data_IF_918475150353
#
_entry.id   IF_918475150353
#
_cell.length_a   1.000
_cell.length_b   1.000
_cell.length_c   1.000
_cell.angle_alpha   90.00
_cell.angle_beta   90.00
_cell.angle_gamma   90.00
#
_symmetry.space_group_name_H-M   'P 1'
#
loop_
_entity.id
_entity.type
_entity.pdbx_description
1 polymer ?
#
# COMPACT_ATOMS: atom_id res chain seq x y z
N UNK A 1 25.47 -2.90 72.48
CA UNK A 1 25.59 -3.17 71.01
C UNK A 1 23.77 -3.03 70.65
N UNK A 2 23.48 -2.26 69.93
CA UNK A 2 22.46 -1.85 68.99
C UNK A 2 23.06 -1.49 67.51
N UNK A 3 22.92 -2.48 67.10
CA UNK A 3 23.23 -1.93 64.90
C UNK A 3 21.46 -1.54 64.25
N UNK A 4 21.64 0.06 64.26
CA UNK A 4 21.14 0.85 63.29
C UNK A 4 21.01 0.52 62.07
N UNK A 5 19.87 -0.46 61.78
CA UNK A 5 19.81 -0.95 60.20
C UNK A 5 19.19 0.75 59.03
N UNK A 6 20.20 0.73 58.69
CA UNK A 6 19.77 2.08 57.73
C UNK A 6 18.81 1.51 56.05
N UNK A 7 17.52 1.13 55.99
CA UNK A 7 16.69 1.24 54.70
C UNK A 7 17.03 1.74 53.57
N UNK A 8 17.54 1.97 52.47
CA UNK A 8 17.79 2.74 51.67
C UNK A 8 16.69 2.30 50.75
N UNK A 9 15.39 3.34 50.47
CA UNK A 9 14.54 2.89 49.65
C UNK A 9 14.75 3.54 48.03
N UNK A 10 15.19 2.29 47.14
CA UNK A 10 15.63 2.57 45.65
C UNK A 10 14.27 2.92 45.19
N UNK A 11 13.91 4.24 44.93
CA UNK A 11 12.48 4.73 44.09
C UNK A 11 13.20 4.50 42.86
N UNK A 12 12.81 3.32 41.96
CA UNK A 12 12.74 3.01 41.09
C UNK A 12 11.62 3.98 39.90
N UNK A 13 11.92 4.89 39.51
CA UNK A 13 11.80 5.80 38.42
C UNK A 13 11.47 4.85 37.19
N UNK A 14 10.21 4.29 37.25
CA UNK A 14 10.17 3.89 35.80
C UNK A 14 9.29 4.86 35.04
N UNK A 15 10.96 5.24 33.30
CA UNK A 15 10.25 6.13 32.77
C UNK A 15 9.65 5.43 31.90
N UNK A 16 8.22 5.56 31.26
CA UNK A 16 7.21 5.23 30.18
C UNK A 16 7.99 5.72 29.44
N UNK A 17 8.41 4.81 28.58
CA UNK A 17 8.58 5.23 27.31
C UNK A 17 7.58 5.11 26.25
N UNK A 18 6.96 6.53 26.10
CA UNK A 18 6.45 6.57 25.21
C UNK A 18 6.47 6.11 23.88
N UNK A 19 5.84 4.26 23.66
CA UNK A 19 5.20 4.01 22.51
C UNK A 19 4.24 4.78 21.97
N UNK A 20 4.70 5.74 20.53
CA UNK A 20 3.74 6.64 19.96
C UNK A 20 2.64 6.04 20.06
N UNK A 21 1.01 6.08 20.51
CA UNK A 21 0.07 5.74 20.52
C UNK A 21 -0.43 5.40 18.78
N UNK A 22 -0.35 4.20 18.54
CA UNK A 22 -0.93 4.03 16.71
C UNK A 22 -2.11 4.56 17.05
N UNK A 23 -2.30 5.88 16.10
CA UNK A 23 -3.64 6.09 16.02
C UNK A 23 -4.38 5.78 14.89
N UNK A 24 -4.29 4.94 14.25
CA UNK A 24 -4.90 4.44 13.28
C UNK A 24 -4.98 2.64 13.81
N UNK A 25 -5.03 2.15 14.93
CA UNK A 25 -5.01 0.86 15.48
C UNK A 25 -6.69 0.77 15.33
N UNK A 26 -7.73 1.30 15.44
CA UNK A 26 -8.84 0.81 15.01
C UNK A 26 -9.58 0.70 13.60
N UNK A 27 -8.75 1.27 12.95
CA UNK A 27 -8.71 1.10 11.60
C UNK A 27 -8.32 0.17 10.55
N UNK A 28 -6.90 -0.84 11.25
CA UNK A 28 -6.04 -1.73 10.46
C UNK A 28 -6.97 -3.10 10.43
N UNK A 29 -6.27 -3.07 9.51
CA UNK A 29 -6.71 -4.61 8.77
C UNK A 29 -5.58 -5.19 8.06
N UNK A 30 -6.08 -6.86 8.14
CA UNK A 30 -5.43 -7.71 7.13
C UNK A 30 -5.31 -7.31 5.69
N UNK A 31 -6.34 -7.11 4.88
CA UNK A 31 -7.15 -6.95 3.71
C UNK A 31 -6.06 -5.91 2.82
N UNK A 32 -5.89 -6.29 1.79
CA UNK A 32 -5.28 -4.77 1.19
C UNK A 32 -6.15 -4.77 -0.01
N UNK A 33 -6.48 -3.40 -0.33
CA UNK A 33 -7.45 -3.03 -1.30
C UNK A 33 -6.69 -1.99 -1.85
N UNK A 34 -5.94 -2.85 -3.05
CA UNK A 34 -4.76 -1.65 -3.88
C UNK A 34 -5.36 -0.79 -4.60
N UNK A 35 -4.97 0.26 -4.97
CA UNK A 35 -5.54 1.51 -5.82
C UNK A 35 -4.72 1.07 -7.13
N UNK A 36 -4.75 1.05 -8.51
CA UNK A 36 -4.31 1.39 -9.61
C UNK A 36 -4.09 2.33 -10.05
N UNK A 37 -2.80 2.78 -10.53
CA UNK A 37 -3.21 3.88 -11.24
C UNK A 37 -2.77 3.84 -12.55
N UNK A 38 -2.01 2.57 -13.23
CA UNK A 38 -2.23 1.84 -14.74
C UNK A 38 -3.03 0.49 -15.04
N UNK A 39 -3.20 0.09 -15.66
CA UNK A 39 -2.92 -1.09 -16.11
C UNK A 39 -1.87 -2.14 -15.96
N UNK A 40 -1.67 -2.94 -15.48
CA UNK A 40 -0.30 -3.46 -15.13
C UNK A 40 -0.24 -4.86 -15.60
N UNK A 41 1.07 -5.62 -16.43
CA UNK A 41 1.64 -6.63 -16.46
C UNK A 41 1.79 -7.59 -15.07
N UNK A 42 0.81 -8.72 -15.16
CA UNK A 42 0.07 -9.38 -15.71
C UNK A 42 -1.01 -8.74 -16.01
N UNK A 43 -1.72 -9.04 -17.26
CA UNK A 43 -2.72 -8.27 -17.48
C UNK A 43 -4.00 -8.97 -17.43
N UNK A 44 -4.62 -10.14 -17.16
CA UNK A 44 -5.65 -10.88 -16.82
C UNK A 44 -5.82 -11.10 -15.48
N UNK A 45 -6.84 -10.66 -14.87
CA UNK A 45 -7.17 -11.02 -13.62
C UNK A 45 -8.89 -11.68 -13.54
N UNK A 46 -9.60 -11.27 -12.27
CA UNK A 46 -10.83 -12.21 -11.92
C UNK A 46 -11.84 -10.75 -11.65
N UNK A 47 -12.83 -9.84 -12.40
CA UNK A 47 -13.37 -8.89 -12.04
C UNK A 47 -14.66 -9.68 -11.09
N UNK A 48 -14.40 -9.56 -9.89
CA UNK A 48 -15.38 -9.53 -8.65
C UNK A 48 -16.84 -9.00 -8.74
N UNK A 49 -16.69 -7.06 -8.55
CA UNK A 49 -17.82 -6.12 -8.71
C UNK A 49 -17.35 -4.80 -9.45
N UNK A 50 -18.23 -4.38 -9.71
CA UNK A 50 -18.05 -2.98 -10.11
C UNK A 50 -18.95 -2.11 -9.06
N UNK A 51 -18.18 -0.91 -8.89
CA UNK A 51 -19.10 -0.16 -7.38
C UNK A 51 -19.15 1.12 -8.17
N UNK A 52 -20.41 2.35 -7.98
CA UNK A 52 -20.32 3.78 -8.09
C UNK A 52 -19.47 4.32 -7.42
N UNK A 53 -19.20 4.05 -6.37
CA UNK A 53 -18.85 4.30 -5.04
C UNK A 53 -17.68 3.44 -4.40
N UNK A 54 -16.71 3.83 -3.92
CA UNK A 54 -15.63 2.71 -3.36
C UNK A 54 -16.26 2.42 -1.92
N UNK A 55 -15.66 1.09 -1.63
CA UNK A 55 -15.91 0.73 -0.58
C UNK A 55 -15.48 1.53 0.54
N UNK A 56 -16.60 1.46 1.92
CA UNK A 56 -16.46 2.24 3.09
C UNK A 56 -15.42 1.44 4.49
N UNK A 57 -16.09 0.16 4.10
CA UNK A 57 -14.93 -0.34 5.33
C UNK A 57 -14.59 -1.73 4.19
N UNK A 58 -13.33 -2.49 4.88
CA UNK A 58 -12.31 -4.05 4.18
C UNK A 58 -13.33 -4.70 4.01
N UNK A 59 -14.36 -4.89 5.48
CA UNK A 59 -14.93 -5.98 5.24
C UNK A 59 -16.08 -6.35 4.04
N UNK A 60 -16.20 -5.11 3.51
CA UNK A 60 -16.97 -5.56 2.15
C UNK A 60 -16.72 -6.49 1.25
N UNK A 61 -15.13 -6.59 1.10
CA UNK A 61 -14.86 -8.04 0.78
C UNK A 61 -14.83 -9.33 1.09
N UNK A 62 -16.03 -10.17 1.16
CA UNK A 62 -16.13 -11.27 1.85
C UNK A 62 -15.03 -12.24 1.21
N UNK A 63 -13.81 -13.21 2.02
CA UNK A 63 -13.14 -14.03 1.63
C UNK A 63 -11.90 -14.00 0.44
N UNK A 64 -12.11 -12.61 0.59
CA UNK A 64 -11.12 -11.83 -0.14
C UNK A 64 -9.92 -11.31 0.98
N UNK A 65 -8.90 -11.24 0.31
CA UNK A 65 -7.43 -10.88 1.53
C UNK A 65 -6.87 -9.69 0.55
N UNK A 66 -7.05 -9.75 -0.75
CA UNK A 66 -6.22 -8.95 -1.54
C UNK A 66 -7.43 -8.23 -2.90
N UNK A 67 -7.41 -7.61 -2.87
CA UNK A 67 -8.40 -6.69 -4.40
C UNK A 67 -7.43 -5.71 -4.95
N UNK A 68 -7.34 -5.60 -6.39
CA UNK A 68 -7.31 -4.43 -6.85
C UNK A 68 -8.07 -3.53 -7.71
N UNK A 69 -8.10 -2.47 -6.70
CA UNK A 69 -9.49 -1.25 -7.17
C UNK A 69 -8.91 -0.55 -8.66
N UNK A 70 -9.49 -0.74 -9.89
CA UNK A 70 -9.64 -0.01 -11.03
C UNK A 70 -10.35 1.14 -11.12
N UNK A 71 -10.17 2.42 -10.86
CA UNK A 71 -11.17 3.83 -10.72
C UNK A 71 -11.16 3.95 -12.42
N UNK A 72 -12.36 3.40 -12.96
CA UNK A 72 -12.83 3.64 -14.62
C UNK A 72 -13.27 4.86 -14.82
N UNK A 73 -12.94 5.42 -15.97
CA UNK A 73 -13.16 6.47 -16.67
C UNK A 73 -14.97 6.82 -16.70
N UNK A 74 -15.34 5.72 -17.06
CA UNK A 74 -17.04 5.47 -16.91
C UNK A 74 -17.89 5.71 -15.67
N UNK A 75 -16.92 6.37 -14.65
CA UNK A 75 -17.35 6.32 -13.49
C UNK A 75 -17.47 5.21 -12.34
N UNK A 76 -17.05 3.83 -12.63
CA UNK A 76 -16.74 2.66 -11.85
C UNK A 76 -15.96 2.53 -10.99
N UNK A 77 -15.65 1.94 -10.12
CA UNK A 77 -14.53 1.70 -9.69
C UNK A 77 -14.38 -0.26 -9.68
N UNK A 78 -13.68 -0.70 -10.55
CA UNK A 78 -13.81 -2.27 -10.71
C UNK A 78 -12.64 -2.42 -9.76
N UNK A 79 -12.96 -3.89 -9.16
CA UNK A 79 -12.21 -4.84 -8.11
C UNK A 79 -12.25 -5.77 -8.81
N UNK A 80 -10.96 -6.45 -8.83
CA UNK A 80 -10.25 -7.44 -9.44
C UNK A 80 -9.35 -8.19 -8.33
N UNK A 81 -9.45 -9.63 -8.29
CA UNK A 81 -8.34 -10.18 -8.01
C UNK A 81 -7.77 -11.51 -9.29
N UNK A 82 -6.34 -12.15 -8.39
CA UNK A 82 -5.67 -12.84 -8.86
C UNK A 82 -4.85 -11.95 -10.10
N UNK A 83 -3.68 -12.70 -10.78
CA UNK A 83 -2.75 -11.90 -11.24
C UNK A 83 -2.60 -12.96 -12.73
N UNK A 84 -2.81 -13.25 -13.26
CA UNK A 84 -2.62 -14.12 -14.60
C UNK A 84 -2.18 -13.37 -15.68
N UNK A 85 -1.10 -14.81 -16.19
CA UNK A 85 -0.43 -14.05 -17.40
C UNK A 85 -1.04 -14.28 -18.63
N UNK A 86 -2.08 -14.93 -19.05
CA UNK A 86 -2.92 -15.98 -19.94
C UNK A 86 -4.20 -15.61 -19.38
N UNK A 87 -5.45 -15.90 -20.59
CA UNK A 87 -6.56 -15.77 -20.06
C UNK A 87 -7.11 -17.42 -19.81
N UNK A 88 -6.46 -18.08 -20.03
CA UNK A 88 -6.72 -19.79 -20.26
C UNK A 88 -6.06 -19.72 -18.85
N UNK A 89 -5.36 -18.90 -18.05
CA UNK A 89 -4.60 -19.53 -16.17
C UNK A 89 -6.28 -18.86 -15.44
N UNK A 90 -6.54 -17.37 -16.03
CA UNK A 90 -7.49 -16.76 -15.05
C UNK A 90 -8.69 -17.54 -15.33
N UNK A 91 -9.23 -18.32 -16.58
CA UNK A 91 -10.74 -19.26 -16.95
C UNK A 91 -10.21 -19.98 -16.21
N UNK A 92 -9.52 -20.87 -15.75
CA UNK A 92 -8.93 -21.89 -14.52
C UNK A 92 -9.41 -21.51 -12.90
N UNK A 93 -9.02 -20.35 -13.04
CA UNK A 93 -9.12 -19.97 -11.35
C UNK A 93 -10.39 -19.30 -11.59
N UNK A 94 -11.45 -18.61 -12.26
CA UNK A 94 -12.55 -18.11 -12.13
C UNK A 94 -13.84 -18.96 -11.47
N UNK A 95 -13.96 -19.94 -11.25
CA UNK A 95 -14.55 -20.67 -10.76
C UNK A 95 -14.34 -20.68 -8.95
N UNK A 96 -13.26 -20.91 -8.79
CA UNK A 96 -13.01 -20.95 -7.19
C UNK A 96 -13.22 -19.49 -6.88
N UNK A 97 -12.80 -18.28 -7.62
CA UNK A 97 -13.26 -17.05 -6.99
C UNK A 97 -15.01 -16.95 -6.84
N UNK A 98 -15.93 -17.83 -7.90
CA UNK A 98 -17.37 -17.85 -7.70
C UNK A 98 -17.74 -18.46 -6.46
N UNK A 99 -16.98 -19.61 -5.99
CA UNK A 99 -17.23 -20.29 -4.60
C UNK A 99 -17.10 -19.60 -3.39
N UNK A 100 -16.32 -18.53 -3.72
CA UNK A 100 -15.96 -17.35 -2.48
C UNK A 100 -17.70 -16.84 -2.24
N UNK A 101 -18.64 -16.99 -2.90
CA UNK A 101 -19.44 -16.04 -3.05
C UNK A 101 -19.61 -14.57 -4.18
N UNK A 102 -18.60 -14.75 -5.09
CA UNK A 102 -18.51 -14.03 -5.85
C UNK A 102 -19.11 -14.35 -7.24
N UNK A 103 -20.76 -15.29 -7.22
CA UNK A 103 -21.07 -15.70 -8.39
C UNK A 103 -20.60 -15.27 -9.78
N UNK A 104 -21.13 -13.45 -9.85
CA UNK A 104 -21.15 -13.17 -11.23
C UNK A 104 -19.49 -12.57 -11.73
N UNK A 105 -18.10 -13.09 -11.13
CA UNK A 105 -16.69 -12.89 -11.32
C UNK A 105 -17.01 -13.66 -12.48
N UNK A 106 -16.31 -12.62 -13.49
CA UNK A 106 -15.38 -13.05 -14.65
C UNK A 106 -13.98 -12.57 -15.10
N UNK A 107 -13.37 -13.64 -16.02
CA UNK A 107 -12.18 -12.74 -16.02
C UNK A 107 -12.46 -11.64 -16.86
N UNK A 108 -11.43 -10.73 -16.99
CA UNK A 108 -11.08 -9.48 -17.52
C UNK A 108 -9.78 -9.19 -18.55
N UNK A 109 -9.89 -8.73 -18.89
CA UNK A 109 -8.25 -8.07 -19.20
C UNK A 109 -7.75 -6.48 -18.72
N UNK A 110 -7.06 -6.65 -18.08
CA UNK A 110 -6.84 -5.03 -17.47
C UNK A 110 -6.71 -4.17 -18.14
N UNK A 111 -5.87 -4.23 -19.10
CA UNK A 111 -5.17 -3.15 -20.01
C UNK A 111 -6.45 -2.59 -20.58
N UNK A 112 -7.23 -3.25 -20.78
CA UNK A 112 -8.74 -2.26 -21.75
C UNK A 112 -9.75 -1.31 -20.82
N UNK A 113 -9.23 -1.23 -19.77
CA UNK A 113 -9.87 -0.51 -18.41
C UNK A 113 -8.94 0.72 -18.96
N UNK A 114 -10.20 1.51 -19.12
CA UNK A 114 -9.42 3.21 -19.52
C UNK A 114 -9.90 3.46 -17.63
N UNK A 115 -9.13 4.50 -17.21
CA UNK A 115 -8.49 4.84 -15.64
C UNK A 115 -8.71 6.19 -15.84
N UNK A 116 -9.38 6.80 -14.82
CA UNK A 116 -9.68 7.71 -14.20
C UNK A 116 -8.13 8.56 -14.42
N UNK A 117 -7.83 9.96 -14.67
CA UNK A 117 -6.75 10.23 -14.43
C UNK A 117 -5.37 9.95 -15.09
N UNK A 118 -5.72 8.76 -15.97
CA UNK A 118 -5.04 7.98 -17.38
C UNK A 118 -4.92 9.62 -17.86
N UNK A 119 -3.75 10.63 -17.89
CA UNK A 119 -3.20 11.08 -19.04
C UNK A 119 -3.06 10.14 -19.94
N UNK A 120 -3.57 10.40 -21.56
CA UNK A 120 -3.16 9.85 -22.31
C UNK A 120 -1.62 9.68 -22.58
N UNK A 121 -0.43 8.48 -22.18
CA UNK A 121 0.66 8.62 -22.08
C UNK A 121 1.14 7.52 -24.05
N UNK A 122 0.66 8.75 -24.88
CA UNK A 122 1.40 8.89 -26.02
C UNK A 122 2.16 9.75 -25.92
N UNK A 123 3.19 9.32 -25.47
CA UNK A 123 4.28 10.69 -25.50
C UNK A 123 4.99 9.53 -23.98
N UNK A 124 6.43 9.02 -24.66
CA UNK A 124 8.11 8.91 -23.87
C UNK A 124 7.38 8.16 -22.36
N UNK A 125 8.57 7.77 -21.71
CA UNK A 125 9.01 7.13 -20.69
C UNK A 125 9.52 8.74 -20.02
N UNK A 126 9.11 9.38 -19.60
CA UNK A 126 9.43 10.30 -18.98
C UNK A 126 10.24 9.89 -17.77
N UNK A 127 11.48 9.19 -18.01
CA UNK A 127 12.39 9.35 -16.94
C UNK A 127 12.11 10.69 -16.21
N UNK A 128 11.44 10.70 -15.00
CA UNK A 128 11.90 11.68 -14.38
C UNK A 128 12.46 11.71 -13.77
N UNK A 129 13.75 12.47 -13.90
CA UNK A 129 14.94 13.07 -13.99
C UNK A 129 14.67 13.33 -12.44
N UNK A 130 15.50 12.44 -11.19
CA UNK A 130 15.71 12.84 -10.19
C UNK A 130 16.75 13.82 -9.88
N UNK A 131 16.30 14.62 -9.37
CA UNK A 131 17.00 15.91 -9.05
C UNK A 131 17.74 16.09 -7.73
N UNK A 132 19.30 15.82 -8.25
CA UNK A 132 20.12 15.51 -6.83
C UNK A 132 20.22 16.60 -5.47
N UNK A 133 19.20 17.75 -5.71
CA UNK A 133 18.67 18.76 -4.22
C UNK A 133 18.10 18.06 -3.22
N UNK A 134 17.07 17.55 -4.09
CA UNK A 134 15.71 16.77 -3.26
C UNK A 134 15.56 15.63 -2.24
N UNK A 135 14.93 15.89 -1.75
CA UNK A 135 14.63 14.94 -0.84
C UNK A 135 13.74 13.48 -1.18
N UNK A 136 13.80 12.16 -1.17
CA UNK A 136 13.07 11.14 -1.68
C UNK A 136 12.35 10.53 -0.62
N UNK A 137 11.18 9.92 -0.54
CA UNK A 137 11.50 8.43 0.35
C UNK A 137 10.88 7.52 -0.84
N UNK A 138 10.93 6.17 -0.58
CA UNK A 138 10.81 5.08 -1.39
C UNK A 138 8.99 4.67 -0.52
N UNK A 139 8.46 4.68 -2.13
CA UNK A 139 7.15 4.17 -1.58
C UNK A 139 7.37 2.71 -1.84
N UNK A 140 6.48 2.11 -0.95
CA UNK A 140 6.48 0.41 -0.72
C UNK A 140 5.64 0.19 -1.68
N UNK A 141 4.22 0.16 -0.59
CA UNK A 141 2.69 0.14 -1.11
C UNK A 141 1.85 1.11 -0.90
N UNK A 142 0.34 1.20 -1.57
CA UNK A 142 -0.77 1.98 -1.59
C UNK A 142 -1.70 1.23 -1.42
N UNK A 143 -2.63 1.67 -0.14
CA UNK A 143 -3.59 0.65 0.03
C UNK A 143 -5.12 1.82 0.43
N UNK A 144 -6.55 1.30 0.50
CA UNK A 144 -7.50 1.86 0.59
C UNK A 144 -7.61 2.13 2.15
N UNK A 145 -7.43 1.30 2.45
CA UNK A 145 -7.57 1.15 3.94
C UNK A 145 -6.00 1.09 4.77
N UNK A 146 -6.04 1.60 5.88
CA UNK A 146 -4.54 1.58 6.80
C UNK A 146 -4.27 -0.25 7.42
N UNK A 147 -3.05 -0.50 6.64
CA UNK A 147 -2.63 -1.99 6.93
C UNK A 147 -1.66 -2.14 8.47
N UNK A 148 -1.56 -3.64 8.73
CA UNK A 148 -0.59 -4.05 10.03
C UNK A 148 0.83 -3.35 9.43
N UNK A 149 1.57 -2.87 10.42
CA UNK A 149 3.06 -2.50 9.79
C UNK A 149 3.87 -3.80 9.68
N UNK A 150 3.44 -5.01 10.44
CA UNK A 150 3.99 -6.26 10.41
C UNK A 150 4.17 -6.74 8.73
N UNK A 151 3.65 -5.93 8.26
CA UNK A 151 2.96 -6.39 6.82
C UNK A 151 4.59 -6.07 6.46
N UNK A 152 5.38 -5.05 6.40
CA UNK A 152 6.65 -4.49 5.90
C UNK A 152 7.43 -5.14 6.36
N UNK A 153 8.05 -6.64 5.90
CA UNK A 153 8.77 -7.25 6.38
C UNK A 153 9.97 -6.66 6.04
N UNK A 154 11.34 -6.25 7.08
CA UNK A 154 12.43 -6.30 6.66
C UNK A 154 12.81 -4.78 6.53
N UNK A 155 11.94 -4.05 7.14
CA UNK A 155 11.61 -2.44 7.00
C UNK A 155 11.35 -1.75 8.33
N UNK A 156 12.06 -1.23 9.70
CA UNK A 156 11.87 -0.90 10.53
C UNK A 156 11.44 0.26 10.69
N UNK A 157 11.49 1.18 9.70
CA UNK A 157 11.33 3.09 9.83
C UNK A 157 9.91 3.20 8.21
N UNK A 158 9.10 2.49 8.52
CA UNK A 158 7.66 2.70 7.71
C UNK A 158 7.56 4.52 8.42
N UNK A 159 6.87 5.03 7.48
CA UNK A 159 6.10 6.32 7.47
C UNK A 159 4.84 5.92 6.84
N UNK A 160 3.72 6.17 7.27
CA UNK A 160 2.28 6.65 7.02
C UNK A 160 1.66 8.03 6.61
N UNK A 161 1.21 7.70 5.84
CA UNK A 161 0.30 8.87 4.79
C UNK A 161 -0.61 8.56 4.21
N UNK A 162 -1.90 9.89 4.62
CA UNK A 162 -3.27 10.04 4.19
C UNK A 162 -3.33 10.67 3.20
N UNK A 163 -3.29 10.71 1.82
CA UNK A 163 -3.37 11.38 1.07
C UNK A 163 -4.69 11.87 0.63
N UNK A 164 -4.60 12.77 -0.17
CA UNK A 164 -5.74 13.49 -0.61
C UNK A 164 -7.14 13.00 -1.63
N UNK A 165 -6.88 11.82 -2.21
CA UNK A 165 -7.29 10.54 -2.30
C UNK A 165 -7.61 9.82 -1.78
N UNK A 166 -7.72 9.77 -0.56
CA UNK A 166 -8.01 8.76 0.70
C UNK A 166 -7.09 7.45 0.81
N UNK A 167 -6.21 6.97 0.13
CA UNK A 167 -5.64 6.42 0.37
C UNK A 167 -4.15 6.72 1.08
N UNK A 168 -3.86 5.17 1.81
CA UNK A 168 -3.07 5.24 2.70
C UNK A 168 -1.79 4.94 1.83
N UNK A 169 -0.32 5.57 1.93
CA UNK A 169 0.65 5.39 1.06
C UNK A 169 1.91 5.07 2.63
N UNK A 170 2.66 3.86 1.95
CA UNK A 170 3.46 3.61 2.81
C UNK A 170 4.87 3.87 2.49
N UNK A 171 5.72 4.22 3.06
CA UNK A 171 7.15 4.80 2.37
C UNK A 171 8.12 4.39 3.57
N UNK A 172 9.18 4.20 3.25
CA UNK A 172 10.47 4.07 4.16
C UNK A 172 11.58 5.19 3.90
N UNK A 173 12.66 5.64 4.73
CA UNK A 173 13.66 6.14 4.45
C UNK A 173 13.59 7.58 3.72
N UNK A 174 14.56 8.42 3.73
CA UNK A 174 14.78 9.82 3.49
C UNK A 174 16.29 10.03 2.81
N UNK A 175 16.05 10.65 1.27
CA UNK A 175 17.56 10.20 1.11
C UNK A 175 17.56 11.30 -0.19
N UNK A 176 19.32 11.73 -0.06
CA UNK A 176 19.18 12.56 -1.16
C UNK A 176 19.08 12.34 -2.63
N UNK A 177 18.60 12.59 -3.52
CA UNK A 177 18.11 12.56 -5.09
C UNK A 177 19.62 11.77 -5.08
N UNK A 178 21.00 12.26 -5.12
CA UNK A 178 22.05 11.61 -5.67
C UNK A 178 22.53 10.34 -5.40
N UNK A 179 21.33 9.85 -4.19
CA UNK A 179 21.59 8.37 -3.44
C UNK A 179 20.40 7.58 -3.50
N UNK A 180 19.67 8.34 -3.90
CA UNK A 180 17.73 7.90 -3.84
C UNK A 180 17.83 6.23 -4.64
N UNK A 181 18.28 6.73 -5.72
CA UNK A 181 18.31 5.17 -6.51
C UNK A 181 19.28 4.14 -6.47
N UNK A 182 20.03 4.28 -5.32
CA UNK A 182 20.58 2.81 -4.71
C UNK A 182 20.02 2.55 -3.83
N UNK A 183 19.25 3.27 -3.08
CA UNK A 183 18.49 2.79 -1.76
C UNK A 183 17.87 2.24 -2.64
N UNK A 184 16.44 2.76 -3.66
CA UNK A 184 15.56 1.78 -3.83
C UNK A 184 15.83 0.76 -4.67
N UNK A 185 17.16 0.42 -5.30
CA UNK A 185 17.26 -0.69 -5.25
C UNK A 185 17.84 -1.88 -4.39
N UNK A 186 18.20 -1.61 -2.94
CA UNK A 186 18.13 -1.95 -2.17
C UNK A 186 17.02 -2.91 -1.45
N UNK A 187 15.82 -1.73 -1.38
CA UNK A 187 14.23 -2.10 -1.27
C UNK A 187 13.94 -2.73 -2.28
N UNK A 188 13.81 -2.96 -3.41
CA UNK A 188 13.36 -3.68 -4.59
C UNK A 188 14.40 -5.51 -4.50
N UNK A 189 15.60 -4.93 -3.99
CA UNK A 189 16.02 -6.46 -3.95
C UNK A 189 16.01 -7.45 -1.98
N UNK A 190 14.86 -6.54 -1.15
CA UNK A 190 13.97 -7.26 -0.13
C UNK A 190 12.93 -7.48 -0.94
N UNK A 191 12.72 -6.93 -1.99
CA UNK A 191 11.15 -8.29 -2.07
C UNK A 191 10.18 -6.93 -2.55
N UNK A 192 10.28 -5.55 -2.16
CA UNK A 192 9.28 -4.98 -3.05
C UNK A 192 9.49 -4.34 -4.35
N UNK A 193 9.28 -5.46 -5.37
CA UNK A 193 9.60 -4.79 -6.85
C UNK A 193 8.64 -3.51 -7.44
N UNK A 194 7.62 -3.53 -6.98
CA UNK A 194 7.03 -2.11 -6.78
C UNK A 194 6.82 -0.77 -6.45
N UNK A 195 8.48 -1.14 -5.60
CA UNK A 195 9.03 0.32 -4.57
C UNK A 195 8.85 1.19 -5.82
N UNK A 196 9.03 2.92 -5.42
CA UNK A 196 9.06 4.08 -6.84
C UNK A 196 9.83 4.99 -5.69
N UNK A 197 10.48 5.95 -6.04
CA UNK A 197 10.65 7.10 -5.44
C UNK A 197 9.91 8.34 -5.53
N UNK A 198 9.34 8.65 -4.75
CA UNK A 198 8.80 9.98 -4.52
C UNK A 198 9.13 11.21 -3.74
N UNK A 199 9.00 12.34 -4.28
CA UNK A 199 9.44 13.49 -3.71
C UNK A 199 8.89 14.02 -1.98
N UNK A 200 9.57 13.70 -1.21
CA UNK A 200 8.87 13.66 0.58
C UNK A 200 8.04 14.90 0.57
N UNK A 201 8.94 15.83 0.27
CA UNK A 201 8.09 17.44 0.27
C UNK A 201 6.61 17.31 -0.16
N UNK A 202 6.42 16.16 -0.85
CA UNK A 202 4.53 16.28 -1.45
C UNK A 202 4.02 15.49 -0.53
N UNK A 203 4.62 14.36 0.45
CA UNK A 203 4.01 13.82 1.09
C UNK A 203 4.01 13.89 2.63
N UNK A 204 4.94 15.08 3.55
CA UNK A 204 4.92 15.55 4.43
C UNK A 204 3.86 16.08 4.77
N UNK A 205 3.10 17.13 4.40
CA UNK A 205 1.50 17.69 4.53
C UNK A 205 0.94 16.62 5.22
N UNK A 206 0.52 15.30 4.52
CA UNK A 206 -0.02 14.23 4.55
C UNK A 206 0.20 12.93 5.76
N UNK A 207 1.43 13.32 6.31
CA UNK A 207 1.96 12.28 7.56
C UNK A 207 1.26 12.11 8.77
N UNK A 208 1.08 10.95 8.87
CA UNK A 208 0.36 10.70 9.79
C UNK A 208 0.82 10.19 11.23
N UNK A 209 1.95 9.32 10.73
CA UNK A 209 2.94 8.86 11.78
C UNK A 209 4.48 8.84 11.17
#
# INVERSE_FOLDING_TARGET
>A
MKLKSLIILAVVLVTSIDAKADKLESMRTSKKIIRMSSAQSPSFAIQIIALKLPPQAPEFFHNVEVAREYPCSDGYYRFCVGEFSSYEDAKRAVDGVKSLGYEQAFVVNTTEYVLKGQASVIGSASTKMIDPNKEYTIQLSAFRFPVYLNHFKNIDDIMEFRMKDKIFRYTTGQFMGDVAEQELNKIKALGYKDAHLVELEKYLPFKIE
#
